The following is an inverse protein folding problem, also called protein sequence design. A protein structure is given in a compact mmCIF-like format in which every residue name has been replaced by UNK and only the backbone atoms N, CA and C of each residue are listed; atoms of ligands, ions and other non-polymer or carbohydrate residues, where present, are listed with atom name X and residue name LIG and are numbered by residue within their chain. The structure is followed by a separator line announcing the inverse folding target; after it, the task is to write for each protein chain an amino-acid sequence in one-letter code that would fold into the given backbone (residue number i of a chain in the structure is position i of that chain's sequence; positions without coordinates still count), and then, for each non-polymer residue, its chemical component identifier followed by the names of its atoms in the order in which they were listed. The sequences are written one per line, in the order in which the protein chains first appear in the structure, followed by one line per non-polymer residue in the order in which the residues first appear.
data_IF_894700331279
#
_entry.id   IF_894700331279
#
_cell.length_a   1.000
_cell.length_b   1.000
_cell.length_c   1.000
_cell.angle_alpha   90.00
_cell.angle_beta   90.00
_cell.angle_gamma   90.00
#
_symmetry.space_group_name_H-M   'P 1'
#
loop_
_entity.id
_entity.type
_entity.pdbx_description
1 polymer ?
#
# COMPACT_ATOMS: atom_id res chain seq x y z
N UNK A 1 47.63 30.12 46.33
CA UNK A 1 46.72 29.83 44.95
C UNK A 1 46.15 28.48 44.39
N UNK A 2 44.81 28.36 45.41
CA UNK A 2 44.50 26.95 45.20
C UNK A 2 43.10 27.13 44.75
N UNK A 3 43.02 26.56 43.94
CA UNK A 3 42.05 26.18 42.86
C UNK A 3 40.94 26.04 43.31
N UNK A 4 39.45 26.12 43.72
CA UNK A 4 38.23 25.24 43.70
C UNK A 4 38.31 24.82 42.41
N UNK A 5 37.49 23.16 42.70
CA UNK A 5 37.02 22.56 41.45
C UNK A 5 35.60 22.47 41.95
N UNK A 6 34.45 23.23 41.84
CA UNK A 6 32.94 23.00 41.55
C UNK A 6 32.77 21.52 40.57
N UNK A 7 32.51 20.32 41.01
CA UNK A 7 31.71 19.79 40.31
C UNK A 7 30.30 19.97 40.37
N UNK A 8 30.04 20.36 39.17
CA UNK A 8 28.35 20.42 38.74
C UNK A 8 28.04 19.38 37.83
N UNK A 9 27.20 18.23 38.73
CA UNK A 9 26.94 17.22 37.83
C UNK A 9 25.61 17.39 37.49
N UNK A 10 25.92 17.56 35.81
CA UNK A 10 24.46 17.32 35.30
C UNK A 10 23.73 16.23 35.06
N UNK A 11 22.59 15.60 35.48
CA UNK A 11 22.21 14.64 35.28
C UNK A 11 21.07 14.88 34.28
N UNK A 12 21.63 14.62 33.34
CA UNK A 12 20.27 14.55 32.23
C UNK A 12 19.66 12.99 32.34
N UNK A 13 18.37 13.12 32.82
CA UNK A 13 17.41 11.91 32.33
C UNK A 13 16.94 12.04 31.46
N UNK A 14 17.52 10.76 30.51
CA UNK A 14 17.15 10.32 29.04
C UNK A 14 15.37 9.52 29.28
N UNK A 15 14.24 10.18 28.76
CA UNK A 15 13.00 9.79 28.74
C UNK A 15 13.10 9.34 27.32
N UNK A 16 13.36 7.89 27.35
CA UNK A 16 13.01 6.76 26.53
C UNK A 16 11.61 7.02 26.06
N UNK A 17 11.68 8.15 25.34
CA UNK A 17 9.85 7.87 24.55
C UNK A 17 9.77 6.90 23.55
N UNK A 18 9.45 5.51 23.62
CA UNK A 18 9.52 4.50 22.03
C UNK A 18 7.78 4.68 22.36
N UNK A 19 7.40 6.20 21.51
CA UNK A 19 6.24 6.20 21.20
C UNK A 19 6.11 5.13 19.64
N UNK A 20 5.53 4.21 19.75
CA UNK A 20 4.90 3.20 19.22
C UNK A 20 4.35 4.40 18.13
N UNK A 21 4.44 4.33 16.84
CA UNK A 21 3.60 4.75 16.18
C UNK A 21 2.63 3.93 15.69
N UNK A 22 1.37 3.41 16.20
CA UNK A 22 0.68 2.92 15.39
C UNK A 22 0.08 3.89 14.55
N UNK A 23 0.55 3.37 12.85
CA UNK A 23 0.02 3.79 11.92
C UNK A 23 -1.36 3.10 12.13
N UNK A 24 -2.65 3.46 12.07
CA UNK A 24 -3.83 3.37 12.07
C UNK A 24 -4.09 2.51 10.28
N UNK A 25 -3.92 1.57 9.98
CA UNK A 25 -4.22 1.08 8.80
C UNK A 25 -5.43 1.45 7.83
N UNK A 26 -5.42 1.76 7.10
CA UNK A 26 -6.41 2.70 6.31
C UNK A 26 -7.64 1.59 6.32
N UNK A 27 -8.73 1.89 6.48
CA UNK A 27 -9.90 0.71 6.39
C UNK A 27 -9.62 0.39 5.03
N UNK A 28 -8.87 -0.68 5.28
CA UNK A 28 -8.57 -1.36 4.38
C UNK A 28 -10.01 -2.47 3.17
N UNK A 29 -10.35 -2.78 1.95
CA UNK A 29 -11.83 -2.72 1.84
C UNK A 29 -10.99 -4.40 1.64
N UNK A 30 -12.83 -4.80 2.29
CA UNK A 30 -12.82 -6.16 2.36
C UNK A 30 -12.03 -7.07 1.23
N UNK A 31 -11.05 -8.04 1.21
CA UNK A 31 -10.77 -8.74 0.26
C UNK A 31 -11.91 -8.76 -1.18
N UNK A 32 -13.37 -9.49 -0.49
CA UNK A 32 -14.27 -9.72 -0.98
C UNK A 32 -14.95 -8.90 -1.84
N UNK A 33 -14.96 -7.19 -2.22
CA UNK A 33 -15.60 -6.06 -2.82
C UNK A 33 -13.94 -5.32 -3.40
N UNK A 34 -14.41 -5.30 -4.92
CA UNK A 34 -13.31 -4.51 -5.13
C UNK A 34 -14.13 -2.71 -5.47
N UNK A 35 -13.35 -1.78 -4.62
CA UNK A 35 -13.44 -0.72 -4.21
C UNK A 35 -14.45 0.24 -3.37
N UNK A 36 -14.06 0.21 -2.01
CA UNK A 36 -14.65 1.09 -1.41
C UNK A 36 -13.81 2.03 -1.38
N UNK A 37 -13.70 2.58 -2.62
CA UNK A 37 -13.44 3.94 -2.50
C UNK A 37 -11.79 4.39 -2.11
N UNK A 38 -11.42 3.73 -1.70
CA UNK A 38 -9.64 4.25 -1.73
C UNK A 38 -8.83 3.07 -1.99
N UNK A 39 -7.80 3.63 -2.58
CA UNK A 39 -6.68 2.37 -2.87
C UNK A 39 -5.21 3.03 -2.81
N UNK A 40 -4.59 2.06 -3.12
CA UNK A 40 -2.94 2.52 -2.91
C UNK A 40 -2.18 2.96 -4.39
N UNK A 41 -1.53 3.91 -4.57
CA UNK A 41 -0.94 3.96 -5.78
C UNK A 41 0.10 4.68 -5.22
N UNK A 42 1.81 3.44 -5.61
CA UNK A 42 3.47 4.11 -4.86
C UNK A 42 3.18 4.17 -3.54
N UNK A 43 2.27 3.91 -2.84
CA UNK A 43 2.74 4.05 -1.23
C UNK A 43 1.23 5.07 -0.52
N UNK A 44 0.99 5.98 -1.93
CA UNK A 44 0.27 6.90 -1.56
C UNK A 44 -1.28 6.38 -1.24
N UNK A 45 -2.43 6.32 -0.56
CA UNK A 45 -3.88 6.42 -0.99
C UNK A 45 -4.61 7.25 -1.76
N UNK A 46 -5.36 6.53 -2.80
CA UNK A 46 -5.91 7.53 -4.01
C UNK A 46 -7.72 7.13 -4.38
N UNK A 47 -8.51 7.81 -4.62
CA UNK A 47 -9.39 7.73 -4.53
C UNK A 47 -9.98 6.96 -5.81
N UNK A 48 -10.93 6.53 -5.53
CA UNK A 48 -11.70 5.04 -7.13
C UNK A 48 -13.00 5.23 -7.06
N UNK A 49 -13.70 5.55 -8.36
CA UNK A 49 -15.14 5.69 -8.94
C UNK A 49 -15.99 4.25 -7.75
N UNK A 50 -17.10 4.53 -7.21
CA UNK A 50 -17.70 3.72 -5.96
C UNK A 50 -17.93 2.31 -7.01
N UNK A 51 -18.40 2.82 -7.85
CA UNK A 51 -19.27 1.47 -8.59
C UNK A 51 -18.01 0.53 -9.47
N UNK A 52 -17.60 -0.59 -9.34
CA UNK A 52 -16.51 -1.34 -10.64
C UNK A 52 -17.90 -1.32 -11.72
N UNK A 53 -16.86 -1.63 -12.81
CA UNK A 53 -17.74 -2.00 -14.35
C UNK A 53 -17.35 -3.71 -13.94
N UNK A 54 -18.43 -4.42 -14.11
CA UNK A 54 -17.64 -5.62 -14.60
C UNK A 54 -17.66 -5.78 -16.59
N UNK A 55 -18.08 -4.76 -17.12
CA UNK A 55 -18.05 -4.82 -18.46
C UNK A 55 -17.84 -3.27 -19.14
N UNK A 56 -16.81 -3.75 -19.74
CA UNK A 56 -15.69 -4.53 -20.46
C UNK A 56 -14.31 -4.75 -19.46
N UNK A 57 -14.15 -6.33 -19.64
CA UNK A 57 -13.01 -7.01 -18.37
C UNK A 57 -11.67 -6.89 -19.52
N UNK A 58 -11.33 -5.92 -19.97
CA UNK A 58 -10.06 -5.60 -21.10
C UNK A 58 -8.62 -6.58 -19.92
N UNK A 59 -8.75 -6.10 -18.43
CA UNK A 59 -7.44 -6.27 -17.52
C UNK A 59 -6.01 -5.79 -18.60
N UNK A 60 -6.08 -4.76 -18.21
CA UNK A 60 -4.86 -3.36 -19.17
C UNK A 60 -3.88 -3.74 -18.18
N UNK A 61 -3.93 -2.79 -16.81
CA UNK A 61 -3.08 -2.55 -16.18
C UNK A 61 -3.45 -3.08 -14.77
N UNK A 62 -1.92 -3.37 -14.21
CA UNK A 62 -2.05 -4.84 -13.10
C UNK A 62 -2.97 -3.63 -11.77
N UNK A 63 -2.91 -4.73 -11.52
CA UNK A 63 -4.03 -4.84 -10.30
C UNK A 63 -3.89 -5.48 -8.89
N UNK A 64 -3.08 -5.33 -7.82
CA UNK A 64 -3.03 -6.18 -6.79
C UNK A 64 -4.07 -6.25 -5.43
N UNK A 65 -4.52 -7.58 -5.11
CA UNK A 65 -5.42 -7.61 -4.15
C UNK A 65 -4.36 -8.30 -3.51
N UNK A 66 -4.24 -7.15 -2.33
CA UNK A 66 -3.08 -7.61 -1.22
C UNK A 66 -3.55 -8.24 0.31
N UNK A 67 -3.81 -9.05 0.51
CA UNK A 67 -4.23 -9.48 1.68
C UNK A 67 -3.93 -8.93 3.24
N UNK A 68 -5.11 -8.28 4.07
CA UNK A 68 -4.86 -7.69 4.87
C UNK A 68 -4.15 -5.80 4.66
N UNK A 69 -4.27 -5.61 3.23
CA UNK A 69 -3.75 -4.06 3.05
C UNK A 69 -4.48 -3.47 2.03
N UNK A 70 -5.73 -4.34 1.20
CA UNK A 70 -6.42 -3.88 0.04
C UNK A 70 -6.19 -4.12 -1.22
N UNK A 71 -6.78 -2.84 -1.82
CA UNK A 71 -6.34 -2.81 -3.53
C UNK A 71 -4.75 -2.11 -3.72
N UNK A 72 -4.36 -2.26 -4.52
CA UNK A 72 -3.01 -1.70 -5.12
C UNK A 72 -2.73 -1.71 -6.77
N UNK A 73 -2.50 -0.88 -7.01
CA UNK A 73 -2.59 -0.29 -8.46
C UNK A 73 -1.46 -0.29 -8.85
N UNK A 74 -0.73 -0.35 -10.10
CA UNK A 74 0.82 -0.21 -10.33
C UNK A 74 0.68 0.85 -11.27
N UNK A 75 -0.61 1.13 -12.41
CA UNK A 75 -0.22 2.83 -12.67
C UNK A 75 -1.40 3.70 -11.85
N UNK A 76 -1.46 4.74 -12.26
CA UNK A 76 -2.65 6.50 -12.28
C UNK A 76 -2.43 6.97 -13.16
N UNK A 77 -3.54 7.79 -13.01
CA UNK A 77 -3.26 9.03 -13.98
C UNK A 77 -1.93 10.14 -14.32
N UNK A 78 -1.43 10.56 -15.17
CA UNK A 78 -0.88 11.32 -15.33
C UNK A 78 0.52 10.40 -15.85
N UNK A 79 0.66 9.01 -15.99
CA UNK A 79 1.57 8.07 -16.34
C UNK A 79 0.66 8.06 -17.83
N UNK A 80 1.80 7.68 -18.84
CA UNK A 80 1.70 7.52 -19.76
C UNK A 80 0.85 5.73 -20.02
N UNK A 81 0.95 4.76 -19.14
CA UNK A 81 0.54 3.75 -19.64
C UNK A 81 -0.63 3.40 -18.60
N UNK A 82 -1.14 4.72 -17.90
CA UNK A 82 -2.39 4.43 -17.37
C UNK A 82 -3.74 4.71 -18.50
N UNK A 83 -4.78 3.04 -17.96
CA UNK A 83 -6.22 2.87 -19.22
C UNK A 83 -6.99 3.30 -18.27
N UNK A 84 -7.16 4.13 -17.64
CA UNK A 84 -8.56 4.70 -17.63
C UNK A 84 -8.80 3.39 -16.04
N UNK A 85 -8.17 2.62 -15.50
CA UNK A 85 -8.12 1.96 -14.54
C UNK A 85 -9.08 0.38 -15.18
N UNK A 86 -8.43 -0.02 -15.95
CA UNK A 86 -8.82 -1.18 -16.68
C UNK A 86 -7.89 -2.30 -16.05
N UNK A 87 -8.56 -2.84 -14.72
CA UNK A 87 -7.92 -3.57 -14.02
C UNK A 87 -7.30 -4.88 -14.42
N UNK A 88 -6.17 -5.43 -14.25
CA UNK A 88 -5.71 -6.60 -14.30
C UNK A 88 -5.26 -7.32 -12.85
N UNK A 89 -6.55 -8.14 -12.62
CA UNK A 89 -6.63 -8.85 -11.12
C UNK A 89 -5.35 -9.76 -10.90
N UNK A 90 -4.51 -9.59 -9.63
CA UNK A 90 -3.46 -10.35 -8.79
C UNK A 90 -3.84 -10.51 -7.81
N UNK A 91 -3.65 -11.67 -7.43
CA UNK A 91 -4.35 -12.12 -6.04
C UNK A 91 -2.58 -12.27 -5.13
N UNK A 92 -2.31 -11.70 -4.18
CA UNK A 92 -1.31 -11.97 -3.26
C UNK A 92 -1.64 -12.33 -2.13
N UNK A 93 -0.63 -13.42 -1.77
CA UNK A 93 -0.57 -14.17 -0.38
C UNK A 93 0.51 -14.28 0.18
N UNK A 94 0.89 -14.47 1.44
CA UNK A 94 2.26 -14.44 2.37
C UNK A 94 2.50 -13.38 3.20
N UNK A 95 3.65 -13.02 3.31
CA UNK A 95 4.20 -12.00 3.92
C UNK A 95 4.02 -10.52 3.38
N UNK A 96 2.49 -9.82 3.08
CA UNK A 96 1.95 -9.08 3.01
C UNK A 96 2.27 -7.54 3.59
N UNK A 97 2.56 -7.18 4.74
CA UNK A 97 2.68 -6.38 5.82
C UNK A 97 3.29 -5.27 5.01
N UNK A 98 2.82 -4.14 5.27
CA UNK A 98 3.41 -3.16 4.04
C UNK A 98 3.39 -2.67 2.35
N UNK A 99 2.91 -4.11 2.06
CA UNK A 99 2.67 -3.79 0.23
C UNK A 99 2.15 -2.79 -0.46
N UNK A 100 2.02 -1.57 -0.42
CA UNK A 100 1.42 -0.19 -0.69
C UNK A 100 2.03 -0.05 -2.38
N UNK A 101 2.99 -0.71 -2.91
CA UNK A 101 3.06 -0.41 -4.14
C UNK A 101 3.30 -1.72 -5.13
N UNK A 102 3.31 -1.87 -6.20
CA UNK A 102 3.74 -2.52 -7.04
C UNK A 102 5.32 -3.31 -6.96
N UNK A 103 6.50 -2.13 -6.68
CA UNK A 103 7.52 -2.04 -6.81
C UNK A 103 7.90 -3.37 -5.13
N UNK A 104 7.20 -2.48 -4.30
CA UNK A 104 7.26 -3.37 -3.20
C UNK A 104 6.78 -4.89 -2.75
N UNK A 105 5.69 -5.23 -4.22
CA UNK A 105 5.14 -6.65 -4.47
C UNK A 105 5.81 -7.40 -4.85
N UNK A 106 6.42 -6.98 -6.34
CA UNK A 106 7.48 -8.00 -6.71
C UNK A 106 8.86 -7.92 -6.18
N UNK A 107 9.31 -7.01 -5.80
CA UNK A 107 10.45 -7.77 -4.45
C UNK A 107 9.95 -8.46 -3.48
N UNK A 108 8.95 -8.51 -2.94
CA UNK A 108 8.68 -9.17 -1.91
C UNK A 108 8.20 -10.80 -2.43
N UNK A 109 7.80 -10.79 -3.73
CA UNK A 109 8.00 -11.53 -4.96
C UNK A 109 9.25 -12.92 -4.98
N UNK A 110 10.18 -11.49 -5.66
CA UNK A 110 11.26 -11.92 -5.59
C UNK A 110 12.20 -12.63 -4.45
N UNK A 111 12.28 -11.96 -3.39
CA UNK A 111 12.79 -12.37 -2.32
C UNK A 111 11.52 -13.92 -1.99
N UNK A 112 10.78 -14.53 -2.24
CA UNK A 112 10.05 -16.05 -2.42
C UNK A 112 9.18 -15.39 -0.95
N UNK A 113 8.62 -14.22 -0.34
CA UNK A 113 8.18 -13.68 0.54
C UNK A 113 6.49 -13.79 0.36
N UNK A 114 6.11 -13.53 -0.92
CA UNK A 114 4.81 -13.57 -1.70
C UNK A 114 4.82 -14.68 -2.52
N UNK A 115 3.09 -15.17 -3.09
CA UNK A 115 2.97 -15.33 -4.35
C UNK A 115 2.44 -14.23 -5.21
N UNK A 116 2.46 -14.26 -5.95
CA UNK A 116 1.29 -13.18 -7.33
C UNK A 116 0.83 -14.28 -8.07
N UNK A 117 -0.83 -14.65 -7.83
CA UNK A 117 -1.37 -15.01 -8.75
C UNK A 117 -2.50 -14.65 -9.80
N UNK A 118 -2.44 -14.48 -10.87
CA UNK A 118 -3.42 -13.84 -11.90
C UNK A 118 -4.90 -14.74 -11.44
N UNK A 119 -5.85 -13.74 -11.20
CA UNK A 119 -7.51 -13.92 -11.24
C UNK A 119 -8.00 -13.15 -12.51
N UNK A 120 -8.19 -13.94 -13.60
CA UNK A 120 -8.79 -13.07 -14.84
C UNK A 120 -10.86 -13.03 -14.69
N UNK A 121 -10.99 -14.26 -13.73
CA UNK A 121 -12.30 -13.75 -13.49
C UNK A 121 -12.75 -12.72 -12.78
N UNK A 122 -12.00 -12.20 -12.47
CA UNK A 122 -11.76 -10.60 -11.36
C UNK A 122 -11.48 -9.35 -11.69
N UNK A 123 -11.15 -9.63 -13.22
CA UNK A 123 -10.91 -8.50 -13.55
C UNK A 123 -12.25 -7.07 -13.88
N UNK A 124 -11.89 -5.89 -13.50
CA UNK A 124 -12.79 -4.99 -13.50
C UNK A 124 -12.39 -3.40 -14.14
N UNK A 125 -13.26 -2.91 -14.20
CA UNK A 125 -12.97 -1.82 -14.73
C UNK A 125 -13.45 -0.50 -13.10
N UNK A 126 -12.92 0.64 -13.17
CA UNK A 126 -12.56 1.46 -11.79
C UNK A 126 -11.66 2.81 -12.18
N UNK A 127 -12.01 3.75 -12.71
CA UNK A 127 -10.97 4.64 -12.84
C UNK A 127 -10.52 5.30 -11.46
N UNK A 128 -9.46 5.44 -11.31
CA UNK A 128 -8.78 6.79 -10.01
C UNK A 128 -9.34 8.05 -10.57
N UNK A 129 -9.82 8.64 -9.08
CA UNK A 129 -10.55 10.07 -9.31
C UNK A 129 -8.79 10.96 -8.84
N UNK A 130 -8.37 12.32 -9.91
CA UNK A 130 -7.74 13.04 -9.60
C UNK A 130 -8.01 13.74 -8.58
#
# INVERSE_FOLDING_TARGET
MTRIVVSLAFAAALLAGTGGSAWAAPPSCPAELPCQGMIYLNGALVRTILTPSATPKAGVDNFYKVAGVGGVAAVGPGTGDYHGGHWKVFLVSGSTAGLTSEAAIELAAAKGLVTITREASQDFRCPIQP
#
